data_IF_247051371465
#
_entry.id   IF_247051371465
#
_cell.length_a   1.000
_cell.length_b   1.000
_cell.length_c   1.000
_cell.angle_alpha   90.00
_cell.angle_beta   90.00
_cell.angle_gamma   90.00
#
_symmetry.space_group_name_H-M   'P 1'
#
loop_
_entity.id
_entity.type
_entity.pdbx_description
1 polymer ?
#
# COMPACT_ATOMS: atom_id res chain seq x y z
N UNK A 1 32.62 28.75 19.27
CA UNK A 1 32.45 28.57 20.06
C UNK A 1 33.32 26.91 19.93
N UNK A 2 34.09 26.57 21.18
CA UNK A 2 34.88 25.71 21.37
C UNK A 2 34.64 24.97 22.69
N UNK A 3 34.21 23.08 22.07
CA UNK A 3 33.54 22.56 23.28
C UNK A 3 35.27 21.57 23.62
N UNK A 4 35.45 21.42 24.88
CA UNK A 4 37.25 20.50 25.14
C UNK A 4 36.19 19.24 26.05
N UNK A 5 36.78 17.94 25.62
CA UNK A 5 36.02 16.40 25.67
C UNK A 5 37.64 16.32 26.69
N UNK A 6 37.52 16.04 28.27
CA UNK A 6 39.00 15.75 28.68
C UNK A 6 38.32 14.06 29.34
N UNK A 7 39.19 13.31 28.96
CA UNK A 7 39.36 11.73 29.33
C UNK A 7 40.90 11.67 30.33
N UNK A 8 40.76 10.67 31.07
CA UNK A 8 41.76 10.07 31.44
C UNK A 8 42.60 9.22 30.52
N UNK A 9 44.09 8.69 30.49
CA UNK A 9 44.73 8.34 29.30
C UNK A 9 43.98 7.28 28.56
N UNK A 10 43.88 6.96 27.34
CA UNK A 10 42.80 6.33 26.09
C UNK A 10 43.50 4.62 26.28
N UNK A 11 44.59 4.48 27.18
CA UNK A 11 44.99 2.94 27.66
C UNK A 11 43.92 2.32 29.11
N UNK A 12 43.48 3.45 29.43
CA UNK A 12 42.68 3.27 30.85
C UNK A 12 41.10 3.55 30.92
N UNK A 13 40.40 4.00 29.53
CA UNK A 13 39.08 3.86 29.13
C UNK A 13 38.55 2.55 28.53
N UNK A 14 37.49 2.12 28.78
CA UNK A 14 36.89 1.53 28.18
C UNK A 14 36.48 1.35 26.77
N UNK A 15 36.66 -0.24 25.94
CA UNK A 15 36.82 0.03 24.70
C UNK A 15 35.38 0.87 24.12
N UNK A 16 34.35 0.71 24.66
CA UNK A 16 32.37 1.38 24.81
C UNK A 16 32.67 2.84 24.79
N UNK A 17 33.89 3.19 25.77
CA UNK A 17 33.79 4.71 25.88
C UNK A 17 35.11 5.39 25.18
N UNK A 18 35.72 4.35 24.75
CA UNK A 18 36.39 4.73 23.41
C UNK A 18 36.06 5.06 22.41
N UNK A 19 35.22 3.76 21.83
CA UNK A 19 34.00 4.34 20.73
C UNK A 19 33.45 5.49 20.94
N UNK A 20 32.18 5.96 21.87
CA UNK A 20 31.75 7.00 21.89
C UNK A 20 32.37 8.21 21.99
N UNK A 21 33.76 8.10 22.20
CA UNK A 21 34.52 9.46 22.37
C UNK A 21 34.98 9.94 20.70
N UNK A 22 35.31 8.61 20.31
CA UNK A 22 35.79 8.86 18.59
C UNK A 22 34.15 8.94 17.63
N UNK A 23 32.76 8.71 18.09
CA UNK A 23 32.02 8.58 17.58
C UNK A 23 31.52 10.23 17.53
N UNK A 24 31.89 10.73 19.00
CA UNK A 24 31.72 12.50 19.05
C UNK A 24 32.75 13.17 18.12
N UNK A 25 33.87 13.20 17.87
CA UNK A 25 35.16 13.50 17.29
C UNK A 25 34.96 13.64 15.63
N UNK A 26 34.23 12.73 15.10
CA UNK A 26 33.31 12.48 14.13
C UNK A 26 32.59 13.59 13.42
N UNK A 27 31.94 14.29 14.51
CA UNK A 27 30.76 15.32 14.63
C UNK A 27 31.00 16.55 13.81
N UNK A 28 31.46 17.28 12.79
CA UNK A 28 32.01 18.11 11.97
C UNK A 28 30.72 19.32 11.11
N UNK A 29 29.49 19.16 11.76
CA UNK A 29 28.25 19.60 11.04
C UNK A 29 27.11 19.76 12.23
N UNK A 30 26.97 21.02 12.00
CA UNK A 30 25.37 21.62 12.65
C UNK A 30 24.35 20.71 12.46
N UNK A 31 23.58 19.56 13.41
CA UNK A 31 22.53 18.79 12.98
C UNK A 31 23.36 17.31 13.88
N UNK A 32 24.35 16.73 13.88
CA UNK A 32 24.86 15.33 14.04
C UNK A 32 23.84 15.05 15.44
N UNK A 33 23.34 15.79 16.28
CA UNK A 33 22.75 14.89 17.02
C UNK A 33 22.00 13.93 16.92
N UNK A 34 21.30 13.59 15.98
CA UNK A 34 20.46 12.82 15.79
C UNK A 34 21.39 11.49 15.25
N UNK A 35 22.35 11.45 14.98
CA UNK A 35 23.49 10.46 14.52
C UNK A 35 24.29 10.12 15.66
N UNK A 36 24.06 10.68 16.32
CA UNK A 36 25.03 10.60 17.83
C UNK A 36 24.45 9.90 18.77
N UNK A 37 23.05 10.05 19.22
CA UNK A 37 22.13 9.13 19.87
C UNK A 37 21.74 8.11 19.27
N UNK A 38 21.69 7.85 17.64
CA UNK A 38 21.88 6.45 17.07
C UNK A 38 22.91 5.66 17.41
N UNK A 39 24.13 6.37 17.27
CA UNK A 39 25.68 5.36 17.40
C UNK A 39 25.74 5.09 19.26
N UNK A 40 25.22 5.83 19.82
CA UNK A 40 25.32 5.49 21.16
C UNK A 40 24.22 4.38 21.62
N UNK A 41 23.44 4.34 21.08
CA UNK A 41 22.24 3.10 21.24
C UNK A 41 22.98 1.97 21.19
N UNK A 42 23.92 1.49 19.74
CA UNK A 42 24.09 0.98 18.83
C UNK A 42 24.92 0.10 20.19
N UNK A 43 26.32 1.02 20.97
CA UNK A 43 27.31 0.97 21.41
C UNK A 43 27.17 0.61 23.13
N UNK A 44 25.27 0.71 23.51
CA UNK A 44 25.13 0.25 24.93
C UNK A 44 24.68 -0.94 25.45
N UNK A 45 24.11 -1.90 24.00
CA UNK A 45 23.77 -3.14 24.14
C UNK A 45 22.66 -3.75 22.90
N UNK A 46 23.25 -3.54 21.66
CA UNK A 46 22.57 -4.38 20.48
C UNK A 46 23.40 -5.66 20.37
N UNK A 47 23.92 -5.65 21.37
CA UNK A 47 25.03 -6.82 20.92
C UNK A 47 25.46 -8.18 22.39
N UNK A 48 24.83 -8.11 23.13
CA UNK A 48 24.94 -8.97 23.83
C UNK A 48 24.01 -9.89 24.25
N UNK A 49 22.70 -10.23 23.39
CA UNK A 49 21.40 -10.84 23.78
C UNK A 49 21.05 -11.93 22.53
N UNK A 50 22.59 -12.73 22.79
CA UNK A 50 21.99 -14.08 22.23
C UNK A 50 21.00 -15.09 22.78
N UNK A 51 19.79 -14.60 22.28
CA UNK A 51 19.12 -15.60 22.64
C UNK A 51 17.93 -16.45 20.84
N UNK A 52 17.69 -17.08 20.16
CA UNK A 52 17.90 -17.53 18.88
C UNK A 52 16.29 -17.82 18.53
N UNK A 53 15.38 -16.28 19.45
CA UNK A 53 13.63 -16.65 19.50
C UNK A 53 13.21 -14.90 19.14
N UNK A 54 14.13 -14.14 18.93
CA UNK A 54 13.55 -12.54 18.67
C UNK A 54 14.21 -12.15 17.01
N UNK A 55 14.72 -12.62 16.07
CA UNK A 55 14.64 -11.93 14.99
C UNK A 55 13.29 -11.13 14.42
N UNK A 56 12.28 -11.73 14.55
CA UNK A 56 10.69 -11.58 14.72
C UNK A 56 10.12 -10.12 15.23
N UNK A 57 10.53 -9.54 15.94
CA UNK A 57 10.40 -7.94 16.86
C UNK A 57 10.85 -6.90 16.09
N UNK A 58 12.04 -7.14 15.38
CA UNK A 58 12.57 -5.71 14.85
C UNK A 58 11.91 -5.71 13.41
N UNK A 59 11.43 -6.73 12.31
CA UNK A 59 10.70 -6.44 11.27
C UNK A 59 9.31 -5.63 11.76
N UNK A 60 8.77 -5.70 13.00
CA UNK A 60 7.72 -5.15 13.16
C UNK A 60 7.23 -4.04 13.56
N UNK A 61 8.76 -3.45 14.14
CA UNK A 61 9.19 -1.74 14.49
C UNK A 61 9.39 -1.28 13.08
N UNK A 62 9.78 -1.78 11.94
CA UNK A 62 10.25 -1.62 10.69
C UNK A 62 8.95 -1.28 10.57
N UNK A 63 7.89 -2.53 10.17
CA UNK A 63 7.06 -2.03 9.84
C UNK A 63 5.94 -1.13 10.19
N UNK A 64 5.95 -1.04 11.30
CA UNK A 64 4.66 0.19 11.51
C UNK A 64 5.13 1.71 11.61
N UNK A 65 6.42 1.69 11.76
CA UNK A 65 7.26 2.71 11.07
C UNK A 65 6.94 3.44 9.15
N UNK A 66 6.88 2.11 8.72
CA UNK A 66 6.97 1.88 7.64
C UNK A 66 5.38 1.93 6.83
N UNK A 67 4.42 1.41 7.87
CA UNK A 67 2.86 1.85 7.08
C UNK A 67 2.34 3.28 7.93
N UNK A 68 3.17 3.75 8.86
CA UNK A 68 2.91 4.99 8.94
C UNK A 68 3.47 6.45 8.34
N UNK A 69 4.78 5.75 7.32
CA UNK A 69 5.41 6.60 5.99
C UNK A 69 4.02 6.17 5.17
N UNK A 70 4.73 4.82 4.72
CA UNK A 70 2.63 4.58 4.16
C UNK A 70 1.85 5.65 4.01
N UNK A 71 1.07 5.89 5.35
CA UNK A 71 -0.13 6.17 5.37
C UNK A 71 0.28 8.10 5.41
N UNK A 72 1.46 8.93 5.00
CA UNK A 72 1.92 9.70 5.42
C UNK A 72 2.09 10.23 3.72
N UNK A 73 2.68 9.44 3.67
CA UNK A 73 3.10 9.37 1.65
C UNK A 73 1.52 9.29 0.57
N UNK A 74 0.77 8.54 1.32
CA UNK A 74 -0.96 8.54 0.74
C UNK A 74 -1.16 9.98 0.43
N UNK A 75 -1.65 10.31 2.37
CA UNK A 75 -1.89 11.59 2.16
C UNK A 75 -1.51 12.70 1.88
N UNK A 76 -0.50 12.86 1.99
CA UNK A 76 0.15 13.59 0.74
C UNK A 76 0.27 13.91 -1.03
N UNK A 77 0.11 12.77 -0.79
CA UNK A 77 -0.47 12.44 -2.67
C UNK A 77 -1.86 12.92 -3.01
N UNK A 78 -2.92 12.61 -1.91
CA UNK A 78 -4.14 12.74 -1.62
C UNK A 78 -4.23 14.07 -1.67
N UNK A 79 -3.67 15.12 -1.00
CA UNK A 79 -3.92 16.44 -0.64
C UNK A 79 -3.23 17.27 -2.55
N UNK A 80 -2.12 16.55 -2.56
CA UNK A 80 -1.37 17.20 -4.03
C UNK A 80 -2.29 17.26 -5.41
N UNK A 81 -3.06 15.81 -5.07
CA UNK A 81 -3.83 15.95 -6.11
C UNK A 81 -5.57 17.13 -6.23
N UNK A 82 -6.06 17.09 -4.85
CA UNK A 82 -6.74 18.05 -4.58
C UNK A 82 -6.37 19.50 -4.97
N UNK A 83 -5.02 20.02 -4.99
CA UNK A 83 -4.80 20.84 -5.82
C UNK A 83 -4.87 21.12 -6.76
N UNK A 84 -4.43 19.90 -7.82
CA UNK A 84 -4.81 20.28 -9.09
C UNK A 84 -5.95 20.17 -9.39
N UNK A 85 -7.15 19.83 -8.79
CA UNK A 85 -8.31 20.03 -9.63
C UNK A 85 -8.82 21.01 -8.78
N UNK A 86 -8.16 21.99 -8.54
CA UNK A 86 -8.68 23.22 -8.24
C UNK A 86 -9.84 23.63 -6.81
N UNK A 87 -9.63 22.29 -6.33
CA UNK A 87 -10.36 21.97 -4.43
C UNK A 87 -10.14 22.89 -3.47
N UNK A 88 -10.75 23.75 -3.27
CA UNK A 88 -9.85 24.25 -1.98
C UNK A 88 -9.72 23.53 -1.01
N UNK A 89 -8.13 24.28 -0.63
CA UNK A 89 -8.13 23.30 1.08
C UNK A 89 -8.74 23.51 2.28
N UNK A 90 -9.88 22.82 2.65
CA UNK A 90 -10.81 22.71 3.71
C UNK A 90 -11.57 21.71 4.00
N UNK A 91 -12.03 21.06 2.45
CA UNK A 91 -12.64 19.63 1.98
C UNK A 91 -11.86 18.73 3.02
N UNK A 92 -12.13 18.12 3.94
CA UNK A 92 -11.32 16.98 4.27
C UNK A 92 -12.25 16.04 4.17
N UNK A 93 -12.34 14.88 3.48
CA UNK A 93 -13.04 13.93 3.20
C UNK A 93 -14.20 13.82 2.08
N UNK A 94 -14.00 13.20 1.18
CA UNK A 94 -15.04 12.36 0.34
C UNK A 94 -14.03 11.73 -0.83
N UNK A 95 -13.34 11.37 -1.06
CA UNK A 95 -12.58 10.23 -2.09
C UNK A 95 -12.35 9.02 -1.14
N UNK A 96 -14.10 8.27 -0.92
CA UNK A 96 -14.03 7.19 0.20
C UNK A 96 -12.98 6.00 -0.62
N UNK A 97 -12.26 5.74 0.00
CA UNK A 97 -11.03 4.93 -0.01
C UNK A 97 -11.57 3.41 -0.70
N UNK A 98 -11.94 3.26 -2.24
CA UNK A 98 -12.26 1.76 -3.04
C UNK A 98 -11.49 1.12 -2.22
N UNK A 99 -11.66 0.18 -1.88
CA UNK A 99 -11.47 -1.23 -1.40
C UNK A 99 -11.54 -2.50 -2.32
N UNK A 100 -10.78 -3.33 -2.70
CA UNK A 100 -11.18 -4.23 -3.48
C UNK A 100 -9.94 -5.41 -3.28
N UNK A 101 -11.10 -6.55 -2.72
CA UNK A 101 -10.76 -7.93 -2.54
C UNK A 101 -10.84 -8.94 -3.13
N UNK A 102 -9.74 -9.35 -4.05
CA UNK A 102 -10.48 -10.89 -4.74
C UNK A 102 -10.14 -11.88 -4.05
N UNK A 103 -9.72 -11.99 -2.98
CA UNK A 103 -9.45 -13.39 -2.17
C UNK A 103 -8.19 -14.12 -3.24
N UNK A 104 -7.33 -13.59 -4.00
CA UNK A 104 -5.99 -14.15 -4.50
C UNK A 104 -4.84 -12.91 -4.13
N UNK A 105 -3.39 -13.63 -4.32
CA UNK A 105 -1.99 -13.46 -4.02
C UNK A 105 -2.21 -12.22 -4.81
N UNK A 106 -1.80 -10.86 -4.54
CA UNK A 106 -1.83 -9.59 -5.06
C UNK A 106 -0.53 -8.90 -5.06
N UNK A 107 0.97 -9.40 -5.35
CA UNK A 107 1.91 -8.73 -5.03
C UNK A 107 3.06 -8.88 -5.46
N UNK A 108 4.50 -8.10 -5.56
CA UNK A 108 5.67 -8.31 -6.21
C UNK A 108 5.98 -9.45 -5.50
N UNK A 109 6.39 -10.61 -6.02
CA UNK A 109 7.14 -11.50 -5.29
C UNK A 109 8.40 -11.27 -5.14
N UNK A 110 9.25 -11.63 -3.92
CA UNK A 110 10.46 -11.57 -3.89
C UNK A 110 11.90 -11.52 -4.59
N UNK A 111 11.56 -13.19 -5.42
CA UNK A 111 12.00 -13.87 -6.32
C UNK A 111 12.00 -12.82 -7.29
N UNK A 112 10.77 -11.98 -7.87
CA UNK A 112 10.75 -11.32 -9.20
C UNK A 112 11.56 -10.27 -9.06
N UNK A 113 11.58 -9.31 -7.56
CA UNK A 113 12.21 -7.88 -7.65
C UNK A 113 12.42 -8.23 -5.73
N UNK A 114 13.89 -8.58 -5.64
CA UNK A 114 14.21 -8.71 -4.30
C UNK A 114 14.27 -7.80 -3.58
N UNK A 115 15.25 -6.59 -4.09
CA UNK A 115 14.77 -5.16 -3.15
C UNK A 115 13.51 -4.84 -2.51
N UNK A 116 13.17 -4.31 -1.52
CA UNK A 116 12.22 -3.96 -0.45
C UNK A 116 11.76 -2.78 -1.32
N UNK A 117 13.54 -1.62 -0.66
CA UNK A 117 12.68 -0.20 -1.64
C UNK A 117 12.44 0.09 -2.74
N UNK A 118 12.56 -0.89 -3.77
CA UNK A 118 11.88 -0.97 -5.38
C UNK A 118 10.49 -1.66 -5.43
N UNK A 119 10.56 -2.32 -4.44
CA UNK A 119 8.88 -3.01 -4.50
C UNK A 119 7.66 -1.80 -3.56
N UNK A 120 8.48 -1.37 -2.69
CA UNK A 120 7.85 -0.42 -2.08
C UNK A 120 7.71 0.90 -3.02
N UNK A 121 8.52 1.28 -3.46
CA UNK A 121 8.48 2.81 -4.82
C UNK A 121 7.30 1.74 -6.10
N UNK A 122 7.48 0.78 -6.31
CA UNK A 122 6.14 0.39 -7.57
C UNK A 122 5.19 -0.29 -6.79
N UNK A 123 5.23 -0.30 -5.39
CA UNK A 123 3.44 -0.25 -5.06
C UNK A 123 2.87 1.23 -4.84
N UNK A 124 3.85 2.00 -4.71
CA UNK A 124 3.94 3.36 -4.37
C UNK A 124 3.11 4.25 -5.96
N UNK A 125 3.67 3.89 -6.39
CA UNK A 125 3.68 4.31 -8.05
C UNK A 125 2.83 3.73 -8.71
N UNK A 126 2.03 2.23 -8.63
CA UNK A 126 0.63 1.44 -8.45
C UNK A 126 -0.34 2.23 -8.42
N UNK A 127 -0.69 2.48 -6.70
CA UNK A 127 -1.76 3.22 -5.98
C UNK A 127 -1.81 4.87 -6.97
N UNK A 128 -0.59 4.95 -7.07
CA UNK A 128 -0.74 6.55 -7.44
C UNK A 128 -0.77 6.88 -9.03
N UNK A 129 -1.23 5.49 -9.86
CA UNK A 129 -1.89 6.07 -10.84
C UNK A 129 -2.87 6.79 -11.06
N UNK A 130 -2.73 7.13 -12.44
CA UNK A 130 -4.51 8.50 -12.35
C UNK A 130 -5.40 7.37 -12.91
N UNK A 131 -4.99 7.42 -14.22
CA UNK A 131 -5.84 6.69 -14.87
C UNK A 131 -5.33 5.22 -15.54
N UNK A 132 -5.77 4.69 -16.32
CA UNK A 132 -5.37 3.32 -17.01
C UNK A 132 -4.30 3.56 -17.98
N UNK A 133 -4.19 4.30 -18.41
CA UNK A 133 -3.32 4.47 -19.62
C UNK A 133 -1.88 4.30 -18.69
N UNK A 134 -1.30 4.98 -17.77
CA UNK A 134 -0.14 5.42 -16.76
C UNK A 134 -0.27 4.11 -15.97
N UNK A 135 -0.71 3.29 -15.59
CA UNK A 135 -0.84 2.18 -14.74
C UNK A 135 -0.29 1.50 -16.02
N UNK A 136 -0.75 1.23 -17.29
CA UNK A 136 -0.33 0.06 -18.78
C UNK A 136 1.35 0.79 -18.84
N UNK A 137 1.21 2.32 -18.89
CA UNK A 137 2.94 2.46 -19.09
C UNK A 137 3.94 1.89 -17.81
N UNK A 138 3.54 2.05 -16.48
CA UNK A 138 4.05 1.71 -15.19
C UNK A 138 4.60 0.07 -15.31
N UNK A 139 3.40 -0.92 -15.87
CA UNK A 139 3.49 -1.86 -16.70
C UNK A 139 4.44 -2.78 -17.61
N UNK A 140 4.55 -2.09 -18.47
CA UNK A 140 5.48 -2.16 -19.50
C UNK A 140 6.48 -1.86 -19.16
N UNK A 141 7.28 -0.78 -18.39
CA UNK A 141 8.18 -0.34 -17.73
C UNK A 141 8.91 -1.74 -16.68
N UNK A 142 8.03 -2.05 -16.06
CA UNK A 142 7.74 -3.19 -14.71
C UNK A 142 8.61 -4.50 -15.93
N UNK A 143 8.25 -4.87 -17.02
CA UNK A 143 8.00 -6.30 -17.87
C UNK A 143 9.96 -5.63 -18.26
N UNK A 144 9.81 -4.34 -19.03
CA UNK A 144 11.05 -3.94 -19.53
C UNK A 144 12.55 -4.25 -18.34
N UNK A 145 11.82 -3.71 -17.19
CA UNK A 145 13.38 -3.94 -15.75
C UNK A 145 13.19 -5.35 -15.59
N UNK A 146 12.30 -5.96 -15.15
CA UNK A 146 12.12 -7.33 -14.43
C UNK A 146 11.91 -8.69 -14.92
N UNK A 147 11.56 -8.04 -16.67
CA UNK A 147 11.14 -9.38 -17.70
C UNK A 147 9.43 -9.80 -17.18
N UNK A 148 8.86 -11.24 -17.68
CA UNK A 148 7.42 -10.91 -17.58
C UNK A 148 7.11 -11.45 -16.23
N UNK A 149 5.88 -10.49 -15.58
CA UNK A 149 5.12 -10.81 -14.69
C UNK A 149 4.63 -11.71 -14.49
N UNK A 150 5.16 -12.46 -13.16
CA UNK A 150 4.23 -13.54 -12.51
C UNK A 150 2.95 -13.41 -12.07
N UNK A 151 2.27 -14.24 -12.06
CA UNK A 151 0.56 -14.09 -11.67
C UNK A 151 0.12 -13.17 -10.71
N UNK A 152 0.74 -12.94 -9.17
CA UNK A 152 0.61 -12.30 -8.50
C UNK A 152 0.85 -11.33 -8.70
N UNK A 153 2.34 -10.40 -9.62
CA UNK A 153 2.11 -9.07 -10.05
C UNK A 153 1.25 -9.29 -11.27
N UNK A 154 0.63 -9.83 -11.94
CA UNK A 154 -0.30 -9.70 -12.74
C UNK A 154 -1.48 -8.96 -12.22
N UNK A 155 -2.07 -10.10 -10.77
CA UNK A 155 -3.25 -9.78 -10.13
C UNK A 155 -3.02 -8.46 -10.10
N UNK A 156 -1.85 -8.16 -9.49
CA UNK A 156 -1.83 -6.66 -8.59
C UNK A 156 -1.80 -5.49 -9.72
N UNK A 157 -1.71 -5.55 -10.81
CA UNK A 157 -1.97 -4.50 -12.06
C UNK A 157 -3.50 -4.81 -12.55
N UNK A 158 -4.16 -6.08 -12.68
CA UNK A 158 -5.41 -5.97 -12.61
C UNK A 158 -6.28 -5.75 -12.05
N UNK A 159 -5.83 -5.69 -10.32
CA UNK A 159 -6.78 -5.06 -9.26
C UNK A 159 -6.71 -3.50 -9.14
N UNK A 160 -5.51 -2.89 -9.29
CA UNK A 160 -5.20 -1.66 -9.65
C UNK A 160 -6.32 -0.83 -10.60
N UNK A 161 -6.04 -1.82 -11.60
CA UNK A 161 -7.27 -1.45 -12.76
C UNK A 161 -8.69 -1.34 -12.42
N UNK A 162 -8.66 -1.94 -12.03
CA UNK A 162 -10.55 -2.22 -11.54
C UNK A 162 -10.89 -1.37 -10.38
N UNK A 163 -9.61 -0.88 -9.43
CA UNK A 163 -9.78 0.30 -8.76
C UNK A 163 -9.74 1.43 -9.13
N UNK A 164 -9.12 1.40 -10.53
CA UNK A 164 -9.74 3.10 -11.33
C UNK A 164 -10.89 3.28 -11.60
N UNK A 165 -11.29 2.09 -12.19
CA UNK A 165 -12.70 1.74 -12.58
C UNK A 165 -13.93 2.03 -11.39
N UNK A 166 -13.47 1.23 -10.16
CA UNK A 166 -14.32 1.30 -9.32
C UNK A 166 -14.64 2.55 -8.69
N UNK A 167 -13.60 3.80 -8.98
CA UNK A 167 -13.60 4.61 -8.16
C UNK A 167 -14.11 5.91 -9.19
N UNK A 168 -14.15 5.73 -10.50
CA UNK A 168 -15.38 6.13 -11.45
C UNK A 168 -16.55 5.76 -11.27
N UNK A 169 -16.92 5.02 -10.58
CA UNK A 169 -18.11 4.42 -9.99
C UNK A 169 -18.76 4.77 -9.12
N UNK A 170 -17.91 5.24 -8.22
CA UNK A 170 -18.40 5.69 -7.10
C UNK A 170 -18.52 4.41 -5.89
N UNK A 171 -17.97 3.23 -6.25
CA UNK A 171 -17.86 2.38 -5.34
C UNK A 171 -16.68 2.03 -4.25
N UNK A 172 -17.38 1.94 -2.64
CA UNK A 172 -16.96 2.22 -2.10
C UNK A 172 -15.85 0.85 -1.64
N UNK A 173 -16.83 -0.20 -1.65
CA UNK A 173 -15.72 -1.78 -1.53
C UNK A 173 -16.27 -2.94 -2.81
N UNK A 174 -15.20 -3.23 -3.04
CA UNK A 174 -15.24 -4.87 -3.68
C UNK A 174 -14.94 -5.89 -3.41
N UNK A 175 -15.66 -6.81 -2.65
CA UNK A 175 -15.18 -8.01 -2.45
C UNK A 175 -15.56 -9.13 -3.16
N UNK A 176 -14.73 -10.32 -3.24
CA UNK A 176 -15.48 -11.43 -4.19
C UNK A 176 -14.74 -13.05 -3.53
N UNK A 177 -15.05 -13.33 -3.36
CA UNK A 177 -14.74 -14.48 -2.51
C UNK A 177 -15.13 -15.77 -3.41
N UNK A 178 -14.29 -17.18 -2.93
CA UNK A 178 -15.07 -18.34 -3.78
C UNK A 178 -16.33 -19.11 -3.83
N UNK A 179 -17.66 -18.09 -3.00
CA UNK A 179 -18.55 -18.53 -3.18
C UNK A 179 -19.24 -17.14 -3.11
N UNK A 180 -19.66 -15.97 -2.88
CA UNK A 180 -19.98 -15.51 -3.20
C UNK A 180 -19.12 -13.80 -3.39
N UNK A 181 -19.49 -12.47 -3.69
CA UNK A 181 -19.27 -11.37 -4.03
C UNK A 181 -19.83 -10.47 -2.94
N UNK A 182 -19.47 -9.19 -2.88
CA UNK A 182 -20.22 -7.95 -2.16
C UNK A 182 -19.75 -6.96 -3.16
N UNK A 183 -20.50 -6.35 -3.35
CA UNK A 183 -20.28 -4.65 -3.84
C UNK A 183 -21.18 -3.93 -2.86
N UNK A 184 -19.98 -2.61 -2.28
CA UNK A 184 -20.82 -1.91 -1.42
C UNK A 184 -21.05 -0.46 -2.52
N UNK A 185 -21.58 0.25 -2.65
CA UNK A 185 -21.87 1.74 -3.29
C UNK A 185 -21.61 2.73 -2.18
N UNK A 186 -21.49 3.92 -2.63
CA UNK A 186 -21.69 6.08 -2.17
C UNK A 186 -22.69 5.34 -1.83
N UNK A 187 -22.74 7.20 -1.16
CA UNK A 187 -24.42 7.76 -0.95
C UNK A 187 -25.30 7.92 -2.65
N UNK A 188 -24.25 8.12 -3.29
CA UNK A 188 -24.88 8.68 -5.01
C UNK A 188 -24.16 8.29 -5.90
N UNK A 189 -24.08 6.82 -6.08
CA UNK A 189 -22.95 6.26 -7.11
C UNK A 189 -23.55 6.49 -8.41
N UNK A 190 -22.35 7.09 -9.03
CA UNK A 190 -22.57 7.09 -10.51
C UNK A 190 -22.50 5.79 -11.47
N UNK A 191 -23.84 5.11 -11.27
CA UNK A 191 -24.02 4.01 -11.49
C UNK A 191 -25.51 3.89 -12.55
N UNK A 192 -25.19 2.60 -13.87
CA UNK A 192 -26.47 2.34 -14.23
C UNK A 192 -27.85 1.84 -13.12
N UNK A 193 -28.50 2.42 -12.56
CA UNK A 193 -29.08 1.73 -11.35
C UNK A 193 -30.38 0.72 -12.54
N UNK A 194 -30.82 1.09 -13.47
CA UNK A 194 -32.17 0.57 -14.29
C UNK A 194 -31.48 -1.09 -14.16
N UNK A 195 -30.45 -0.75 -15.47
CA UNK A 195 -29.70 -1.80 -15.29
C UNK A 195 -29.51 -3.09 -14.28
N UNK A 196 -29.04 -2.85 -13.16
CA UNK A 196 -28.85 -3.16 -11.97
C UNK A 196 -30.14 -4.07 -11.21
N UNK A 197 -30.97 -3.46 -11.82
CA UNK A 197 -32.32 -4.27 -11.58
C UNK A 197 -33.02 -4.41 -12.45
N UNK A 198 -32.68 -4.43 -13.36
CA UNK A 198 -32.88 -5.77 -14.54
C UNK A 198 -32.37 -7.08 -14.26
N UNK A 199 -31.22 -7.04 -13.85
CA UNK A 199 -30.08 -8.15 -14.15
C UNK A 199 -30.99 -8.81 -12.16
N UNK A 200 -30.59 -8.29 -11.16
CA UNK A 200 -31.27 -8.74 -10.48
C UNK A 200 -32.77 -9.20 -10.52
N UNK A 201 -33.63 -8.64 -11.40
CA UNK A 201 -34.91 -9.53 -11.90
C UNK A 201 -34.81 -10.85 -12.70
N UNK A 202 -33.60 -10.42 -13.58
CA UNK A 202 -33.61 -11.80 -13.77
C UNK A 202 -33.01 -12.65 -13.62
N UNK A 203 -32.09 -12.39 -12.86
CA UNK A 203 -31.64 -13.47 -11.54
C UNK A 203 -31.15 -13.70 -10.17
N UNK A 204 -32.55 -14.01 -9.81
CA UNK A 204 -33.04 -13.14 -8.13
C UNK A 204 -32.33 -14.46 -7.19
N UNK A 205 -32.18 -15.65 -7.82
CA UNK A 205 -30.67 -16.73 -6.96
C UNK A 205 -29.91 -16.30 -6.82
N UNK A 206 -29.41 -15.30 -7.55
CA UNK A 206 -27.51 -15.09 -7.90
C UNK A 206 -27.48 -13.73 -7.32
N UNK A 207 -28.22 -12.39 -7.72
CA UNK A 207 -28.40 -10.90 -7.18
C UNK A 207 -28.85 -10.76 -6.31
N UNK A 208 -28.74 -10.47 -5.55
CA UNK A 208 -29.67 -9.99 -4.16
C UNK A 208 -29.06 -8.83 -3.60
N UNK A 209 -29.81 -7.81 -2.78
CA UNK A 209 -30.00 -6.48 -2.18
C UNK A 209 -29.54 -7.32 -0.99
N UNK A 210 -28.33 -6.48 -0.23
CA UNK A 210 -28.03 -6.67 1.12
C UNK A 210 -28.27 -5.25 1.80
N UNK A 211 -29.45 -4.66 1.98
CA UNK A 211 -28.97 -3.63 2.80
C UNK A 211 -29.67 -2.26 1.90
N UNK A 212 -29.22 -1.25 1.80
CA UNK A 212 -29.51 -0.07 1.27
C UNK A 212 -28.93 0.26 -0.08
N UNK A 213 -27.37 0.09 0.11
CA UNK A 213 -26.28 0.53 -0.08
C UNK A 213 -25.54 -0.90 -1.04
N UNK A 214 -25.87 -1.93 -0.86
CA UNK A 214 -25.17 -2.57 -0.90
C UNK A 214 -25.69 -3.98 -1.94
N UNK A 215 -24.88 -5.12 -2.89
CA UNK A 215 -25.45 -6.02 -3.52
C UNK A 215 -24.25 -7.26 -3.65
N UNK A 216 -25.22 -8.60 -3.18
CA UNK A 216 -24.50 -9.57 -2.80
C UNK A 216 -24.76 -10.90 -4.21
N UNK A 217 -23.29 -11.25 -4.97
CA UNK A 217 -23.87 -12.11 -5.79
C UNK A 217 -23.57 -13.62 -5.42
N UNK A 218 -24.15 -14.68 -5.31
CA UNK A 218 -23.97 -15.51 -4.97
C UNK A 218 -23.74 -16.74 -6.28
N UNK A 219 -22.13 -17.24 -6.44
CA UNK A 219 -21.68 -17.60 -7.57
C UNK A 219 -20.77 -18.70 -7.26
N UNK A 220 -20.18 -19.50 -7.61
CA UNK A 220 -19.26 -20.80 -6.95
C UNK A 220 -18.05 -20.05 -8.31
N UNK A 221 -16.76 -19.74 -7.28
CA UNK A 221 -15.76 -18.85 -8.39
C UNK A 221 -14.41 -19.54 -7.54
N UNK A 222 -13.96 -20.99 -7.85
CA UNK A 222 -12.85 -21.85 -7.41
C UNK A 222 -11.91 -21.03 -7.36
N UNK A 223 -11.64 -20.46 -8.84
CA UNK A 223 -10.33 -19.67 -9.54
C UNK A 223 -10.28 -18.64 -9.59
N UNK A 224 -9.30 -18.06 -9.67
CA UNK A 224 -8.86 -16.40 -9.88
C UNK A 224 -9.53 -15.69 -10.90
N UNK A 225 -9.26 -16.68 -12.23
CA UNK A 225 -9.65 -16.10 -13.34
C UNK A 225 -11.36 -15.83 -13.34
N UNK A 226 -11.88 -16.95 -12.34
CA UNK A 226 -13.45 -16.67 -12.37
C UNK A 226 -14.08 -15.58 -11.25
N UNK A 227 -13.03 -14.77 -10.47
CA UNK A 227 -13.32 -13.96 -9.83
C UNK A 227 -12.98 -12.75 -10.60
N UNK A 228 -12.05 -12.56 -11.45
CA UNK A 228 -12.16 -11.44 -12.23
C UNK A 228 -12.84 -10.88 -13.02
N UNK A 229 -13.25 -12.18 -13.85
CA UNK A 229 -14.51 -12.08 -14.96
C UNK A 229 -15.71 -11.81 -13.70
N UNK A 230 -16.14 -12.35 -12.84
CA UNK A 230 -17.13 -11.35 -11.93
C UNK A 230 -16.55 -10.19 -11.55
N UNK A 231 -15.78 -9.80 -11.24
CA UNK A 231 -15.28 -8.21 -11.14
C UNK A 231 -15.79 -7.05 -12.02
N UNK A 232 -15.48 -8.06 -13.49
CA UNK A 232 -15.52 -7.08 -14.85
C UNK A 232 -17.31 -7.21 -15.43
N UNK A 233 -17.68 -8.10 -14.96
CA UNK A 233 -19.05 -8.08 -15.28
C UNK A 233 -19.98 -7.24 -14.52
N UNK A 234 -19.73 -7.30 -13.17
CA UNK A 234 -19.75 -6.57 -12.27
C UNK A 234 -20.17 -4.91 -12.79
N UNK A 235 -18.91 -4.71 -12.61
CA UNK A 235 -18.19 -3.02 -13.48
C UNK A 235 -18.95 -2.80 -15.09
N UNK A 236 -18.80 -3.59 -15.37
CA UNK A 236 -19.82 -3.37 -17.11
C UNK A 236 -21.13 -2.92 -16.87
N UNK A 237 -21.90 -3.91 -16.08
CA UNK A 237 -23.45 -4.21 -15.94
C UNK A 237 -23.55 -2.64 -14.84
N UNK A 238 -23.02 -2.02 -14.25
CA UNK A 238 -23.06 -0.91 -13.90
C UNK A 238 -22.56 0.33 -14.39
N UNK A 239 -21.78 0.41 -15.46
CA UNK A 239 -21.40 1.12 -16.44
C UNK A 239 -22.70 2.11 -16.72
N UNK A 240 -22.49 2.92 -16.69
CA UNK A 240 -23.27 4.38 -17.45
C UNK A 240 -22.60 3.96 -18.58
N UNK A 241 -23.83 4.43 -19.59
CA UNK A 241 -23.85 4.58 -21.14
C UNK A 241 -22.94 6.14 -21.77
#
# INVERSE_FOLDING_TARGET
AYAYMISPPLNNITDDARKRLTAIESLDTLGAGFALASQDLEIRGAGELLGESQSGMIDQIGYSMYSSFLEQAISSIQRQRQIKRGEKPGTVDKQEKVEINLHIPARFPAAYIPDVHLRLTMYKRIASAIDKQGLQELQIETIDRFGLLPDPAKNLFAIAELKLQASQQDIRELEIGPSAGRVIFAENPNINIDKLMRKIAENPLEYRFTGADSIQVIREMAEAEQRFQLASEIMQLIAND
#
